data_IF_330912291954
#
_entry.id   IF_330912291954
#
_cell.length_a   1.000
_cell.length_b   1.000
_cell.length_c   1.000
_cell.angle_alpha   90.00
_cell.angle_beta   90.00
_cell.angle_gamma   90.00
#
_symmetry.space_group_name_H-M   'P 1'
#
loop_
_entity.id
_entity.type
_entity.pdbx_description
1 polymer ?
#
# COMPACT_ATOMS: atom_id res chain seq x y z
N UNK A 1 -17.28 -10.36 -8.38
CA UNK A 1 -17.76 -9.69 -7.68
C UNK A 1 -17.09 -8.19 -7.09
N UNK A 2 -17.99 -7.01 -8.23
CA UNK A 2 -17.69 -5.95 -8.47
C UNK A 2 -18.18 -5.37 -7.00
N UNK A 3 -17.41 -4.68 -6.10
CA UNK A 3 -18.05 -3.25 -5.64
C UNK A 3 -19.44 -2.82 -5.98
N UNK A 4 -20.35 -2.53 -5.27
CA UNK A 4 -20.69 -0.99 -5.28
C UNK A 4 -20.52 0.17 -5.50
N UNK A 5 -21.01 0.73 -5.46
CA UNK A 5 -20.23 2.21 -5.73
C UNK A 5 -20.10 3.21 -4.39
N UNK A 6 -20.76 2.72 -3.46
CA UNK A 6 -20.83 2.88 -1.78
C UNK A 6 -19.49 2.21 -1.32
N UNK A 7 -19.16 1.03 -1.45
CA UNK A 7 -18.29 0.51 -0.96
C UNK A 7 -16.76 0.57 -1.50
N UNK A 8 -17.08 0.77 -3.16
CA UNK A 8 -16.20 1.33 -3.90
C UNK A 8 -15.06 2.56 -3.12
N UNK A 9 -16.11 3.77 -3.14
CA UNK A 9 -15.70 4.97 -2.46
C UNK A 9 -15.20 4.80 -1.43
N UNK A 10 -15.90 4.08 -0.65
CA UNK A 10 -15.21 4.34 0.84
C UNK A 10 -14.04 3.34 0.96
N UNK A 11 -13.68 2.43 0.15
CA UNK A 11 -12.79 1.58 0.19
C UNK A 11 -10.91 2.23 -0.24
N UNK A 12 -11.53 3.27 -1.72
CA UNK A 12 -10.82 3.93 -2.68
C UNK A 12 -10.23 5.44 -1.19
N UNK A 13 -11.46 5.68 -0.44
CA UNK A 13 -10.78 6.81 0.44
C UNK A 13 -9.91 5.98 1.96
N UNK A 14 -10.07 4.72 1.76
CA UNK A 14 -9.16 4.19 3.03
C UNK A 14 -7.94 4.18 2.60
N UNK A 15 -8.13 3.77 1.28
CA UNK A 15 -6.53 3.31 0.68
C UNK A 15 -5.86 5.13 0.56
N UNK A 16 -6.84 6.00 0.37
CA UNK A 16 -6.16 7.45 0.11
C UNK A 16 -5.95 8.20 1.28
N UNK A 17 -6.41 7.59 2.71
CA UNK A 17 -5.79 8.03 3.88
C UNK A 17 -4.77 7.24 4.00
N UNK A 18 -4.53 6.14 3.51
CA UNK A 18 -3.51 4.97 3.99
C UNK A 18 -1.99 5.97 3.01
N UNK A 19 -2.51 6.52 1.92
CA UNK A 19 -1.15 7.22 1.38
C UNK A 19 -0.91 8.04 1.84
N UNK A 20 -1.89 9.09 2.02
CA UNK A 20 -1.84 10.85 3.18
C UNK A 20 -1.42 10.32 4.21
N UNK A 21 -1.67 9.31 4.90
CA UNK A 21 -0.77 9.45 6.15
C UNK A 21 0.53 9.39 6.06
N UNK A 22 0.97 7.77 5.14
CA UNK A 22 2.47 7.44 4.81
C UNK A 22 3.08 8.73 4.33
N UNK A 23 2.84 9.64 3.64
CA UNK A 23 3.34 10.72 3.14
C UNK A 23 3.65 11.76 3.94
N UNK A 24 2.42 12.60 4.85
CA UNK A 24 2.82 12.77 5.92
C UNK A 24 3.76 12.53 6.82
N UNK A 25 4.26 11.11 7.47
CA UNK A 25 4.66 10.47 8.43
C UNK A 25 3.66 10.60 9.80
N UNK A 26 2.76 10.33 9.64
CA UNK A 26 1.81 10.66 10.81
C UNK A 26 1.70 9.41 11.18
N UNK A 27 2.86 8.90 11.69
CA UNK A 27 2.30 7.39 12.50
C UNK A 27 0.92 6.76 12.94
N UNK A 28 0.55 7.80 13.79
CA UNK A 28 -1.12 6.99 14.73
C UNK A 28 -1.76 7.19 13.81
N UNK A 29 -1.91 8.45 13.05
CA UNK A 29 -3.01 8.14 11.49
C UNK A 29 -2.75 7.13 10.74
N UNK A 30 -1.29 6.68 10.37
CA UNK A 30 -1.59 5.54 9.48
C UNK A 30 -1.27 3.77 10.02
N UNK A 31 -1.20 4.05 11.96
CA UNK A 31 -1.71 3.03 12.41
C UNK A 31 -2.89 2.71 12.87
N UNK A 32 -3.88 3.93 12.47
CA UNK A 32 -5.14 4.10 13.01
C UNK A 32 -6.19 3.56 11.49
N UNK A 33 -5.23 3.37 10.32
CA UNK A 33 -6.11 2.60 9.33
C UNK A 33 -5.85 0.93 9.17
N UNK A 34 -4.90 -0.29 9.81
CA UNK A 34 -4.71 -0.86 9.93
C UNK A 34 -5.23 -1.47 10.45
N UNK A 35 -5.81 -2.97 9.87
CA UNK A 35 -6.54 -3.83 11.47
C UNK A 35 -5.56 -4.05 12.84
N UNK A 36 -6.02 -4.32 13.65
CA UNK A 36 -5.48 -4.22 14.93
C UNK A 36 -5.18 -5.83 15.12
N UNK A 37 -5.47 -6.38 13.83
CA UNK A 37 -5.44 -8.09 14.37
C UNK A 37 -3.78 -8.07 13.89
N UNK A 38 -3.72 -9.59 14.39
CA UNK A 38 -2.11 -9.86 14.94
C UNK A 38 -1.76 -10.71 13.16
N UNK A 39 -2.56 -10.54 12.50
CA UNK A 39 -2.32 -11.64 11.37
C UNK A 39 -2.08 -10.44 10.06
N UNK A 40 -2.08 -9.38 10.25
CA UNK A 40 -2.01 -8.53 8.81
C UNK A 40 -0.98 -8.70 8.81
N UNK A 41 -0.58 -8.29 7.26
CA UNK A 41 0.73 -8.86 6.40
C UNK A 41 1.07 -8.11 5.20
N UNK A 42 2.56 -7.79 5.12
CA UNK A 42 2.89 -6.71 4.38
C UNK A 42 4.05 -7.77 3.78
N UNK A 43 3.89 -7.29 2.47
CA UNK A 43 5.29 -7.25 1.32
C UNK A 43 5.38 -6.18 0.49
N UNK A 44 6.86 -5.50 1.16
CA UNK A 44 7.14 -4.37 0.78
C UNK A 44 8.13 -4.71 -0.55
N UNK A 45 8.92 -3.66 -0.88
CA UNK A 45 9.93 -4.30 -2.60
C UNK A 45 11.14 -4.90 -2.22
N UNK A 46 11.40 -4.18 -0.80
CA UNK A 46 12.74 -5.21 -0.50
C UNK A 46 12.97 -6.25 -0.53
N UNK A 47 13.93 -7.40 0.07
CA UNK A 47 14.01 -8.92 -0.03
C UNK A 47 13.95 -9.00 1.42
N UNK A 48 14.02 -8.27 2.23
CA UNK A 48 13.32 -8.46 3.51
C UNK A 48 12.31 -8.07 4.34
N UNK A 49 11.55 -7.39 3.54
CA UNK A 49 10.49 -6.29 3.72
C UNK A 49 9.23 -7.35 3.62
N UNK A 50 9.07 -8.69 4.60
CA UNK A 50 7.97 -9.42 4.64
C UNK A 50 7.68 -8.75 6.66
N UNK A 51 6.49 -8.64 6.91
CA UNK A 51 6.06 -7.60 7.97
C UNK A 51 4.61 -8.36 8.48
N UNK A 52 4.97 -8.75 9.63
CA UNK A 52 3.26 -9.31 9.77
C UNK A 52 3.16 -8.25 11.22
N UNK A 53 1.76 -8.38 11.64
CA UNK A 53 1.23 -8.02 12.24
C UNK A 53 1.59 -6.16 13.18
N UNK A 54 1.27 -5.41 13.94
CA UNK A 54 0.67 -4.05 13.69
C UNK A 54 2.17 -3.26 13.90
N UNK A 55 2.89 -4.06 14.71
CA UNK A 55 4.29 -3.47 15.64
C UNK A 55 5.31 -3.73 14.75
N UNK A 56 5.49 -4.94 13.54
CA UNK A 56 6.23 -4.83 12.51
C UNK A 56 5.98 -3.56 11.40
N UNK A 57 4.39 -3.17 10.43
CA UNK A 57 4.01 -2.46 10.08
C UNK A 57 4.82 -0.93 10.90
N UNK A 58 4.41 -1.06 11.98
CA UNK A 58 4.93 0.57 12.46
C UNK A 58 6.87 0.58 12.06
N UNK A 59 7.09 -0.44 12.69
CA UNK A 59 8.82 -0.68 12.15
C UNK A 59 9.04 -0.62 10.75
N UNK A 60 8.46 -0.74 9.86
CA UNK A 60 8.49 -0.94 8.34
C UNK A 60 8.13 0.69 8.23
N UNK A 61 7.45 1.13 8.30
CA UNK A 61 6.76 2.58 8.08
C UNK A 61 8.23 3.53 8.45
N UNK A 62 8.62 3.40 9.87
CA UNK A 62 9.46 4.05 10.46
C UNK A 62 10.66 3.99 9.84
N UNK A 63 11.00 2.83 9.39
CA UNK A 63 12.37 2.77 8.51
C UNK A 63 12.69 3.26 7.62
N UNK A 64 11.37 2.95 7.09
CA UNK A 64 11.35 4.09 5.49
C UNK A 64 11.63 5.29 5.72
N UNK A 65 11.26 6.11 6.41
CA UNK A 65 10.93 7.80 6.73
C UNK A 65 12.54 7.41 7.17
N UNK A 66 12.90 6.61 8.32
CA UNK A 66 14.54 7.32 8.54
C UNK A 66 15.01 7.27 7.23
N UNK A 67 15.19 6.34 6.42
CA UNK A 67 16.37 6.03 5.35
C UNK A 67 15.41 7.20 3.84
N UNK A 68 14.69 7.88 3.94
CA UNK A 68 14.17 8.94 3.04
C UNK A 68 14.23 10.31 3.96
N UNK A 69 14.29 11.42 2.87
CA UNK A 69 13.83 12.69 3.00
C UNK A 69 12.14 13.09 2.82
N UNK A 70 11.78 12.63 1.69
CA UNK A 70 9.97 12.58 1.53
C UNK A 70 10.15 11.34 0.79
N UNK A 71 8.70 10.10 0.83
CA UNK A 71 8.26 9.63 -0.11
C UNK A 71 6.74 9.71 -0.24
N UNK A 72 6.30 9.35 -1.04
CA UNK A 72 5.04 9.31 -1.15
C UNK A 72 4.82 8.28 -2.54
N UNK A 73 3.21 7.82 -2.46
CA UNK A 73 2.78 7.11 -3.88
C UNK A 73 1.64 8.03 -4.18
N UNK A 74 1.49 7.79 -5.55
CA UNK A 74 0.26 7.96 -6.13
C UNK A 74 -0.29 7.41 -6.82
N UNK A 75 -1.70 6.89 -7.00
CA UNK A 75 -2.61 6.26 -7.49
C UNK A 75 -2.92 6.64 -8.74
N UNK A 76 -2.50 6.17 -10.04
CA UNK A 76 -3.25 6.27 -11.40
C UNK A 76 -4.22 5.71 -12.16
N UNK A 77 -4.25 4.25 -11.47
CA UNK A 77 -5.38 3.43 -11.92
C UNK A 77 -5.68 2.70 -10.58
N UNK A 78 -6.62 2.11 -10.38
CA UNK A 78 -6.97 1.31 -9.16
C UNK A 78 -8.37 0.09 -10.14
N UNK A 79 -8.62 -1.03 -9.40
CA UNK A 79 -9.65 -1.46 -9.26
C UNK A 79 -10.28 -2.73 -7.82
N UNK A 80 -11.36 -2.43 -7.68
CA UNK A 80 -11.87 -2.64 -6.59
C UNK A 80 -12.85 -3.75 -6.42
N UNK A 81 -12.93 -4.85 -5.88
CA UNK A 81 -13.86 -5.74 -5.69
C UNK A 81 -14.30 -5.99 -4.52
N UNK A 82 -15.60 -6.72 -4.02
CA UNK A 82 -16.02 -6.74 -2.75
C UNK A 82 -16.66 -8.09 -2.51
N UNK A 83 -16.78 -8.59 -1.18
CA UNK A 83 -17.76 -9.00 -0.65
C UNK A 83 -17.82 -9.77 0.46
N UNK A 84 -19.14 -9.30 0.58
CA UNK A 84 -19.68 -9.09 2.46
C UNK A 84 -18.45 -7.76 3.07
N UNK A 85 -17.91 -8.12 3.91
CA UNK A 85 -17.38 -7.17 4.78
C UNK A 85 -15.64 -7.45 4.35
N UNK A 86 -15.83 -7.99 3.19
CA UNK A 86 -13.60 -7.86 2.82
C UNK A 86 -14.42 -7.07 1.11
N UNK A 87 -13.06 -6.61 1.21
CA UNK A 87 -12.75 -5.81 -0.08
C UNK A 87 -11.37 -6.35 -0.67
N UNK A 88 -10.59 -5.56 -2.19
CA UNK A 88 -9.73 -6.71 -2.36
C UNK A 88 -9.08 -5.52 -3.81
N UNK A 89 -7.87 -4.68 -3.49
CA UNK A 89 -7.58 -3.50 -4.41
C UNK A 89 -6.67 -3.95 -5.21
N UNK A 90 -6.76 -3.98 -6.35
CA UNK A 90 -5.43 -3.52 -7.34
C UNK A 90 -5.19 -2.05 -7.95
N UNK A 91 -3.79 -2.14 -7.63
CA UNK A 91 -3.80 -0.54 -8.13
C UNK A 91 -2.26 -0.28 -8.87
N UNK A 92 -2.23 0.57 -9.51
CA UNK A 92 -0.80 1.08 -9.87
C UNK A 92 -1.04 2.48 -9.91
N UNK A 93 0.68 2.99 -10.41
CA UNK A 93 0.95 4.33 -10.09
C UNK A 93 2.52 4.66 -9.64
N UNK A 94 2.74 5.72 -9.06
CA UNK A 94 4.09 6.08 -8.75
C UNK A 94 4.53 6.56 -7.63
N UNK A 95 5.74 5.76 -7.09
CA UNK A 95 6.73 5.92 -5.75
C UNK A 95 7.63 7.16 -5.98
N UNK A 96 7.66 8.40 -5.22
CA UNK A 96 8.27 9.93 -5.62
C UNK A 96 8.99 9.90 -4.38
N UNK A 97 10.10 10.16 -4.17
CA UNK A 97 10.95 10.60 -2.97
C UNK A 97 12.37 11.27 -2.90
N UNK A 98 12.89 11.40 -1.83
CA UNK A 98 13.96 12.07 -2.09
C UNK A 98 14.86 11.45 -0.93
N UNK A 99 16.19 11.04 -1.33
CA UNK A 99 17.02 10.03 -0.50
C UNK A 99 18.36 11.05 -0.73
N UNK A 100 19.34 10.91 0.71
CA UNK A 100 20.56 11.25 0.16
C UNK A 100 20.91 12.75 -0.78
N UNK A 101 19.92 13.23 -0.84
CA UNK A 101 20.13 14.77 -1.99
C UNK A 101 19.48 14.30 -2.83
N UNK A 102 18.97 13.14 -3.37
CA UNK A 102 18.64 12.96 -4.86
C UNK A 102 16.94 12.92 -4.24
N UNK A 103 16.91 13.39 -6.05
CA UNK A 103 15.25 12.66 -6.47
C UNK A 103 15.08 11.27 -6.79
N UNK A 104 14.11 10.59 -6.69
CA UNK A 104 13.75 9.56 -7.14
C UNK A 104 12.26 8.92 -7.81
N UNK A 105 11.91 8.51 -8.59
CA UNK A 105 10.93 8.06 -8.94
C UNK A 105 10.87 6.81 -9.49
N UNK A 106 9.44 5.96 -9.15
CA UNK A 106 9.94 4.17 -9.31
C UNK A 106 7.62 4.38 -9.52
N UNK A 107 8.09 3.06 -11.18
CA UNK A 107 6.41 2.65 -11.21
C UNK A 107 6.21 1.97 -10.25
N UNK A 108 5.19 1.96 -9.54
CA UNK A 108 4.79 0.81 -8.70
C UNK A 108 3.39 0.12 -8.95
N UNK A 109 3.36 -0.85 -8.74
CA UNK A 109 2.44 -1.61 -8.67
C UNK A 109 1.68 -2.38 -6.73
N UNK A 110 0.38 -2.20 -6.57
CA UNK A 110 -0.33 -2.11 -5.08
C UNK A 110 -1.41 -3.16 -5.17
N UNK A 111 -1.36 -4.28 -4.38
CA UNK A 111 -2.43 -5.04 -4.00
C UNK A 111 -3.22 -4.63 -2.99
N UNK A 112 -3.86 -4.98 -1.91
CA UNK A 112 -4.16 -4.48 -0.73
C UNK A 112 -5.55 -5.41 -0.32
N UNK A 113 -5.88 -5.90 0.66
CA UNK A 113 -7.20 -6.59 0.96
C UNK A 113 -7.72 -5.66 2.19
N UNK A 114 -8.70 -5.42 2.57
CA UNK A 114 -9.55 -4.33 3.30
C UNK A 114 -10.72 -5.09 4.35
N UNK A 115 -10.56 -4.59 5.50
CA UNK A 115 -12.16 -5.72 6.39
C UNK A 115 -12.81 -4.73 6.59
N UNK A 116 -14.25 -4.48 6.77
CA UNK A 116 -14.79 -3.25 7.16
C UNK A 116 -15.41 -3.96 8.84
N UNK A 117 -15.13 -3.02 9.69
CA UNK A 117 -15.38 -2.69 11.17
C UNK A 117 -16.08 -1.75 11.52
N UNK A 118 -17.65 -2.17 11.77
CA UNK A 118 -18.21 -0.77 11.57
C UNK A 118 -18.73 -0.22 10.29
N UNK A 119 -17.95 1.12 10.40
CA UNK A 119 -18.63 2.14 9.42
C UNK A 119 -17.15 2.15 8.71
N UNK A 120 -15.77 1.17 9.33
CA UNK A 120 -14.62 1.67 8.90
C UNK A 120 -14.16 0.34 7.90
N UNK A 121 -13.21 1.05 6.86
CA UNK A 121 -12.59 0.16 6.09
C UNK A 121 -11.17 -0.12 6.89
N UNK A 122 -10.42 -1.48 6.96
CA UNK A 122 -9.06 -1.38 7.28
C UNK A 122 -8.16 -1.91 6.86
N UNK A 123 -7.17 -1.79 7.01
CA UNK A 123 -6.02 -2.49 5.59
C UNK A 123 -5.42 -4.00 6.99
N UNK A 124 -6.23 -5.08 6.05
CA UNK A 124 -6.14 -6.38 6.62
C UNK A 124 -4.46 -6.76 6.32
N UNK A 125 -4.06 -6.65 4.19
CA UNK A 125 -2.99 -7.09 4.09
C UNK A 125 -2.95 -6.62 2.76
N UNK A 126 -1.41 -6.30 2.61
CA UNK A 126 -0.71 -4.88 1.52
C UNK A 126 0.80 -5.48 0.98
N UNK A 127 0.29 -5.27 -0.31
CA UNK A 127 1.66 -5.46 -1.05
C UNK A 127 1.88 -4.62 -2.13
N UNK A 128 3.31 -3.97 -2.16
CA UNK A 128 3.74 -3.07 -3.00
C UNK A 128 4.90 -3.91 -4.11
N UNK A 129 5.33 -3.21 -5.12
CA UNK A 129 5.75 -4.53 -6.02
C UNK A 129 6.38 -2.96 -7.02
N UNK A 130 7.23 -3.43 -8.08
CA UNK A 130 8.04 -2.63 -9.34
C UNK A 130 7.86 -4.05 -10.09
N UNK A 131 7.52 -3.48 -11.60
CA UNK A 131 8.41 -4.32 -12.78
C UNK A 131 9.63 -4.58 -11.93
N UNK A 132 9.95 -6.20 -13.06
CA UNK A 132 11.35 -6.45 -12.71
C UNK A 132 12.19 -5.24 -13.58
N UNK A 133 13.27 -4.67 -13.52
CA UNK A 133 14.15 -4.49 -14.35
C UNK A 133 14.66 -5.01 -15.08
N UNK A 134 15.09 -4.51 -16.37
CA UNK A 134 15.52 -5.62 -17.49
C UNK A 134 14.04 -6.35 -17.99
N UNK A 135 13.61 -6.76 -17.47
CA UNK A 135 12.17 -7.33 -18.79
C UNK A 135 11.57 -6.35 -19.49
N UNK A 136 11.36 -6.59 -20.67
CA UNK A 136 10.92 -6.08 -21.85
C UNK A 136 9.29 -6.39 -22.03
N UNK A 137 9.05 -5.09 -22.27
CA UNK A 137 7.40 -5.14 -22.81
C UNK A 137 7.33 -6.82 -23.73
N UNK A 138 6.56 -7.69 -23.62
CA UNK A 138 6.19 -9.04 -24.23
C UNK A 138 7.26 -10.24 -23.88
N UNK A 139 7.76 -10.04 -22.93
CA UNK A 139 8.55 -11.14 -22.12
C UNK A 139 7.89 -11.22 -20.58
N UNK A 140 7.72 -13.06 -20.51
CA UNK A 140 7.28 -12.91 -19.42
C UNK A 140 8.16 -13.56 -18.42
N UNK A 141 9.15 -13.05 -18.10
CA UNK A 141 10.12 -13.93 -17.34
C UNK A 141 10.93 -12.50 -17.52
N UNK A 142 12.23 -12.77 -15.86
CA UNK A 142 12.70 -11.21 -15.85
C UNK A 142 14.39 -11.68 -16.05
N UNK A 143 14.57 -12.65 -17.15
CA UNK A 143 15.50 -13.01 -17.92
C UNK A 143 16.28 -12.06 -18.94
#
# INVERSE_FOLDING_TARGET
MKADAKTEAAVLAAMNKFTAAYQQRDIEGLMGILSPDEDIFLFGTGIDEKRTGPDEFRFQAERDWAQTETLAFSLAWHKISAAGSVAWVAAEGLGKGKAGGQEFEFPMRMTAVLEQRGDKWLLAQFQISLPAPGQEEGNSVPV
#
